data_IF_190422271862
#
_entry.id   IF_190422271862
#
_cell.length_a   1.000
_cell.length_b   1.000
_cell.length_c   1.000
_cell.angle_alpha   90.00
_cell.angle_beta   90.00
_cell.angle_gamma   90.00
#
_symmetry.space_group_name_H-M   'P 1'
#
loop_
_entity.id
_entity.type
_entity.pdbx_description
1 polymer ?
#
# COMPACT_ATOMS: atom_id res chain seq x y z
N UNK A 1 -32.63 -36.86 4.26
CA UNK A 1 -33.04 -35.23 3.79
C UNK A 1 -31.91 -34.62 4.30
N UNK A 2 -30.64 -34.15 3.46
CA UNK A 2 -29.80 -33.61 2.96
C UNK A 2 -29.60 -32.31 2.68
N UNK A 3 -30.15 -30.96 2.73
CA UNK A 3 -29.99 -29.71 2.34
C UNK A 3 -28.54 -29.25 1.96
N UNK A 4 -27.87 -28.98 0.98
CA UNK A 4 -26.96 -28.74 0.37
C UNK A 4 -26.80 -27.20 0.46
N UNK A 5 -25.92 -26.69 1.60
CA UNK A 5 -25.52 -25.43 1.97
C UNK A 5 -24.84 -25.11 0.68
N UNK A 6 -25.22 -23.82 0.11
CA UNK A 6 -24.84 -23.37 -1.46
C UNK A 6 -23.85 -22.26 -1.31
N UNK A 7 -22.60 -22.80 -1.48
CA UNK A 7 -20.82 -22.01 -1.10
C UNK A 7 -21.20 -20.57 -2.31
N UNK A 8 -22.42 -20.10 -2.54
CA UNK A 8 -21.98 -19.47 -3.74
C UNK A 8 -22.29 -17.44 -2.97
N UNK A 9 -22.69 -17.26 -2.13
CA UNK A 9 -23.15 -16.33 -1.68
C UNK A 9 -22.37 -15.48 -0.26
N UNK A 10 -20.62 -16.00 -0.42
CA UNK A 10 -20.22 -15.41 0.73
C UNK A 10 -19.67 -14.33 -0.10
N UNK A 11 -19.83 -12.60 0.71
CA UNK A 11 -19.26 -11.63 0.18
C UNK A 11 -17.94 -11.72 -0.22
N UNK A 12 -16.94 -11.78 -0.85
CA UNK A 12 -15.82 -11.54 -1.07
C UNK A 12 -15.41 -10.18 -0.93
N UNK A 13 -14.55 -10.40 0.24
CA UNK A 13 -14.72 -8.80 0.73
C UNK A 13 -13.85 -8.19 -0.01
N UNK A 14 -14.10 -7.39 -1.14
CA UNK A 14 -12.66 -7.04 -1.98
C UNK A 14 -11.94 -6.46 -1.41
N UNK A 15 -10.69 -7.21 -1.60
CA UNK A 15 -9.25 -6.19 -1.01
C UNK A 15 -9.54 -5.06 -1.06
N UNK A 16 -9.80 -3.50 -0.49
CA UNK A 16 -9.48 -2.39 -1.36
C UNK A 16 -8.40 -2.26 -2.27
N UNK A 17 -9.06 -2.23 -3.54
CA UNK A 17 -8.77 -1.41 -4.88
C UNK A 17 -7.25 -0.11 -4.61
N UNK A 18 -6.85 -0.34 -3.76
CA UNK A 18 -5.98 0.75 -3.31
C UNK A 18 -4.39 0.29 -2.81
N UNK A 19 -4.73 -1.06 -2.70
CA UNK A 19 -3.53 -1.87 -2.57
C UNK A 19 -3.02 -2.51 -3.47
N UNK A 20 -3.65 -2.86 -4.72
CA UNK A 20 -3.13 -3.43 -5.89
C UNK A 20 -2.87 -2.62 -6.89
N UNK A 21 -2.91 -1.59 -7.03
CA UNK A 21 -2.47 -0.38 -7.98
C UNK A 21 -1.12 0.54 -7.16
N UNK A 22 -0.61 0.18 -6.14
CA UNK A 22 0.99 0.72 -6.01
C UNK A 22 1.98 -0.30 -6.00
N UNK A 23 1.27 -1.14 -7.26
CA UNK A 23 2.43 -1.94 -8.00
C UNK A 23 1.72 -2.54 -9.08
N UNK A 24 1.44 -2.11 -10.00
CA UNK A 24 1.83 -2.62 -11.56
C UNK A 24 2.76 -2.18 -11.89
N UNK A 25 3.21 -4.30 -11.73
CA UNK A 25 4.55 -4.16 -12.48
C UNK A 25 4.57 -4.39 -13.67
N UNK A 26 5.36 -3.15 -14.74
CA UNK A 26 5.89 -3.57 -15.69
C UNK A 26 6.60 -4.78 -15.84
N UNK A 27 7.22 -4.94 -14.43
CA UNK A 27 8.26 -6.59 -14.12
C UNK A 27 7.36 -7.08 -13.52
N UNK A 28 6.22 -7.81 -13.75
CA UNK A 28 5.48 -10.03 -13.23
C UNK A 28 6.69 -10.17 -13.32
N UNK A 29 7.60 -10.71 -11.83
CA UNK A 29 8.39 -11.53 -12.05
C UNK A 29 9.90 -11.39 -10.77
N UNK A 30 9.56 -10.51 -10.11
CA UNK A 30 10.96 -10.67 -8.97
C UNK A 30 10.49 -11.41 -8.09
N UNK A 31 10.84 -12.38 -8.24
CA UNK A 31 10.99 -13.51 -7.15
C UNK A 31 12.22 -13.02 -6.14
N UNK A 32 11.77 -12.83 -4.73
CA UNK A 32 12.74 -12.76 -3.77
C UNK A 32 13.63 -14.31 -3.71
N UNK A 33 14.59 -14.22 -4.11
CA UNK A 33 15.49 -15.15 -4.18
C UNK A 33 16.49 -14.62 -2.92
N UNK A 34 16.85 -14.86 -1.38
CA UNK A 34 17.65 -15.08 -0.64
C UNK A 34 18.99 -15.21 -0.95
N UNK A 35 19.98 -14.20 -1.25
CA UNK A 35 20.99 -14.50 -1.53
C UNK A 35 22.25 -13.81 -0.43
N UNK A 36 22.39 -13.49 0.86
CA UNK A 36 23.78 -12.80 1.43
C UNK A 36 24.72 -12.70 0.93
N UNK A 37 24.87 -11.68 0.24
CA UNK A 37 26.59 -11.14 0.82
C UNK A 37 26.98 -9.79 0.81
N UNK A 38 27.81 -9.93 1.67
CA UNK A 38 28.35 -8.52 2.26
C UNK A 38 28.80 -7.32 1.45
N UNK A 39 28.50 -6.13 1.90
CA UNK A 39 28.91 -5.08 1.27
C UNK A 39 30.52 -4.74 1.12
N UNK A 40 30.86 -5.10 -0.16
CA UNK A 40 32.17 -4.19 -0.31
C UNK A 40 32.33 -2.91 -0.11
N UNK A 41 33.25 -2.26 0.64
CA UNK A 41 33.41 -0.72 1.00
C UNK A 41 33.62 0.02 -0.67
N UNK A 42 32.69 1.43 -1.01
CA UNK A 42 32.86 1.53 -2.31
C UNK A 42 33.68 3.27 -2.30
N UNK A 43 34.69 3.68 -2.96
CA UNK A 43 35.62 4.58 -2.94
C UNK A 43 34.57 5.95 -3.18
N UNK A 44 35.00 6.40 -2.09
CA UNK A 44 34.16 7.89 -2.77
C UNK A 44 34.88 8.91 -3.69
N UNK A 45 34.13 8.87 -4.91
CA UNK A 45 34.26 9.68 -6.08
C UNK A 45 34.32 11.07 -5.89
N UNK A 46 34.78 12.40 -6.52
CA UNK A 46 34.68 13.21 -6.09
C UNK A 46 33.26 13.94 -7.27
N UNK A 47 33.06 14.87 -7.06
CA UNK A 47 31.78 15.51 -7.58
C UNK A 47 32.53 16.04 -8.84
N UNK A 48 32.30 15.45 -10.31
CA UNK A 48 32.57 16.21 -11.36
C UNK A 48 31.60 17.01 -11.64
N UNK A 49 31.98 18.38 -12.33
CA UNK A 49 31.30 19.43 -12.85
C UNK A 49 29.69 19.34 -13.90
N UNK A 50 28.82 20.65 -13.21
CA UNK A 50 28.10 21.16 -14.24
C UNK A 50 27.71 20.68 -14.92
N UNK A 51 26.20 20.52 -14.64
CA UNK A 51 25.29 20.01 -15.30
C UNK A 51 24.62 21.38 -16.05
N UNK A 52 25.21 21.79 -17.18
CA UNK A 52 24.49 22.37 -18.21
C UNK A 52 22.91 22.48 -18.06
N UNK A 53 22.26 24.34 -17.53
CA UNK A 53 21.36 24.08 -17.25
C UNK A 53 20.14 23.89 -18.61
N UNK A 54 19.31 22.71 -18.60
CA UNK A 54 18.19 22.34 -19.91
C UNK A 54 17.21 23.80 -19.91
N UNK A 55 17.30 24.14 -21.17
CA UNK A 55 16.66 25.37 -21.75
C UNK A 55 15.06 24.98 -21.01
N UNK A 56 14.71 26.24 -20.45
CA UNK A 56 13.33 25.89 -19.93
C UNK A 56 12.42 25.28 -21.43
N UNK A 57 11.46 24.31 -20.77
CA UNK A 57 10.81 23.75 -21.99
C UNK A 57 9.76 24.89 -22.48
N UNK A 58 9.45 25.50 -23.57
CA UNK A 58 8.26 26.28 -24.30
C UNK A 58 6.77 25.45 -23.15
N UNK A 59 6.33 26.46 -22.55
CA UNK A 59 4.86 26.04 -21.80
C UNK A 59 4.34 25.30 -22.60
N UNK A 60 3.79 24.34 -22.79
CA UNK A 60 2.88 23.23 -23.19
C UNK A 60 1.46 23.86 -23.07
N UNK A 61 0.38 24.10 -23.88
CA UNK A 61 -0.85 24.76 -23.76
C UNK A 61 -1.78 24.04 -22.81
N UNK A 62 -2.84 24.05 -21.90
CA UNK A 62 -3.23 23.60 -21.03
C UNK A 62 -3.75 22.68 -21.55
N UNK A 63 -5.09 22.70 -22.85
CA UNK A 63 -5.73 21.35 -23.80
C UNK A 63 -4.34 20.65 -24.03
N UNK A 64 -3.65 20.44 -23.79
CA UNK A 64 -2.74 19.32 -24.01
C UNK A 64 -2.04 18.49 -22.94
N UNK A 65 -2.30 19.09 -21.58
CA UNK A 65 -2.36 18.43 -20.34
C UNK A 65 -3.15 17.91 -19.87
N UNK A 66 -3.04 16.78 -19.29
CA UNK A 66 -3.72 15.86 -17.86
C UNK A 66 -3.30 16.22 -16.40
N UNK A 67 -2.24 16.90 -16.08
CA UNK A 67 -2.03 17.21 -15.00
C UNK A 67 -0.46 18.33 -15.29
N UNK A 68 -0.14 19.54 -14.17
CA UNK A 68 1.52 19.63 -13.50
C UNK A 68 1.80 19.28 -12.09
N UNK A 69 2.77 18.76 -12.21
CA UNK A 69 3.16 18.29 -11.07
C UNK A 69 4.80 19.34 -11.00
N UNK A 70 4.45 20.12 -9.41
CA UNK A 70 6.01 21.10 -9.45
C UNK A 70 6.04 21.69 -11.00
N UNK A 71 5.47 22.33 -11.57
CA UNK A 71 5.55 22.97 -12.99
C UNK A 71 5.87 21.54 -14.15
N UNK A 72 6.11 20.24 -13.85
CA UNK A 72 6.38 19.07 -14.49
C UNK A 72 5.41 18.71 -14.85
N UNK A 73 5.39 18.69 -16.82
CA UNK A 73 3.89 18.09 -16.96
C UNK A 73 3.35 16.68 -17.42
N UNK A 74 2.21 16.35 -17.10
CA UNK A 74 2.02 14.82 -17.54
C UNK A 74 1.12 15.47 -18.77
N UNK A 75 1.36 15.12 -19.81
CA UNK A 75 0.90 15.24 -21.06
C UNK A 75 -0.81 14.79 -21.19
N UNK A 76 -1.66 14.68 -22.11
CA UNK A 76 -3.03 14.37 -21.67
C UNK A 76 -2.69 12.93 -23.02
N UNK A 77 -1.81 13.36 -23.98
CA UNK A 77 -1.17 11.98 -24.67
C UNK A 77 -0.66 10.81 -23.61
N UNK A 78 0.19 10.89 -22.64
CA UNK A 78 0.78 10.56 -22.02
C UNK A 78 -0.80 9.45 -21.16
N UNK A 79 -1.53 10.59 -20.48
CA UNK A 79 -2.23 9.88 -19.83
C UNK A 79 -3.61 9.32 -20.18
N UNK A 80 -3.65 9.41 -22.10
CA UNK A 80 -4.56 8.31 -22.47
C UNK A 80 -4.16 7.32 -23.24
N UNK A 81 -2.70 7.25 -22.97
CA UNK A 81 -2.10 6.00 -23.44
C UNK A 81 -2.07 4.87 -22.26
N UNK A 82 -1.56 5.61 -20.64
CA UNK A 82 -1.69 4.64 -19.47
C UNK A 82 -3.45 4.19 -18.91
N UNK A 83 -4.66 5.07 -19.34
CA UNK A 83 -5.65 4.49 -19.63
C UNK A 83 -5.79 3.59 -20.08
N UNK A 84 -5.15 3.77 -21.73
CA UNK A 84 -5.40 1.67 -22.47
C UNK A 84 -4.47 0.82 -21.68
N UNK A 85 -3.68 1.29 -20.89
CA UNK A 85 -2.62 0.15 -20.49
C UNK A 85 -3.61 -0.58 -19.35
N UNK A 86 -3.85 -0.06 -18.59
CA UNK A 86 -4.24 0.41 -17.46
C UNK A 86 -5.78 -0.69 -17.70
N UNK A 87 -6.67 -0.28 -18.55
CA UNK A 87 -7.77 -1.35 -19.26
C UNK A 87 -7.41 -2.75 -19.82
N UNK A 88 -6.65 -2.38 -20.68
CA UNK A 88 -6.07 -3.71 -21.35
C UNK A 88 -5.24 -4.64 -20.08
N UNK A 89 -4.93 -4.26 -19.01
CA UNK A 89 -4.63 -5.09 -17.69
C UNK A 89 -5.95 -5.40 -16.94
N UNK A 90 -6.95 -4.72 -16.69
CA UNK A 90 -7.77 -5.34 -16.01
C UNK A 90 -9.11 -6.52 -17.31
N UNK A 91 -8.69 -6.36 -18.67
CA UNK A 91 -9.62 -7.14 -19.51
C UNK A 91 -8.62 -8.33 -19.46
N UNK A 92 -6.72 -8.42 -19.15
CA UNK A 92 -6.75 -9.67 -19.28
C UNK A 92 -6.76 -10.59 -17.53
N UNK A 93 -7.36 -9.32 -16.53
CA UNK A 93 -7.52 -10.10 -14.97
C UNK A 93 -8.74 -10.55 -15.45
N UNK A 94 -9.84 -10.80 -16.33
CA UNK A 94 -11.08 -11.23 -16.84
C UNK A 94 -12.13 -9.59 -15.95
N UNK A 95 -11.38 -8.74 -15.73
CA UNK A 95 -12.54 -7.68 -14.99
C UNK A 95 -12.87 -6.65 -16.09
N UNK A 96 -13.77 -6.06 -16.02
CA UNK A 96 -14.47 -5.06 -16.77
C UNK A 96 -14.08 -3.76 -16.13
N UNK A 97 -13.53 -2.71 -16.97
CA UNK A 97 -13.10 -1.26 -16.40
C UNK A 97 -14.13 -0.72 -16.00
N UNK A 98 -15.24 -0.74 -16.89
CA UNK A 98 -16.52 0.21 -16.65
C UNK A 98 -17.08 0.24 -15.21
N UNK A 99 -16.83 -1.50 -14.67
CA UNK A 99 -17.03 -1.55 -13.11
C UNK A 99 -16.53 -0.98 -12.44
N UNK A 100 -15.11 -0.79 -12.85
CA UNK A 100 -14.15 -0.26 -11.73
C UNK A 100 -14.23 1.02 -10.76
N UNK A 101 -15.56 1.84 -10.97
CA UNK A 101 -15.67 3.30 -10.47
C UNK A 101 -15.18 4.08 -11.43
N UNK A 102 -14.45 5.77 -10.62
CA UNK A 102 -14.04 6.23 -11.46
C UNK A 102 -12.23 5.64 -11.57
N UNK A 103 -11.85 4.87 -12.15
CA UNK A 103 -10.41 4.25 -12.81
C UNK A 103 -9.43 5.37 -13.65
N UNK A 104 -10.50 6.56 -13.91
CA UNK A 104 -9.73 7.54 -14.89
C UNK A 104 -9.51 8.10 -13.99
N UNK A 105 -9.70 8.69 -12.77
CA UNK A 105 -8.85 9.59 -11.76
C UNK A 105 -7.67 8.55 -11.20
N UNK A 106 -8.29 7.48 -10.77
CA UNK A 106 -7.27 6.73 -9.98
C UNK A 106 -5.99 6.41 -10.83
N UNK A 107 -6.00 6.48 -12.45
CA UNK A 107 -4.98 6.42 -13.23
C UNK A 107 -3.97 7.76 -13.24
N UNK A 108 -5.15 8.81 -13.09
CA UNK A 108 -4.33 10.02 -12.89
C UNK A 108 -3.61 10.39 -11.89
N UNK A 109 -4.15 9.78 -10.80
CA UNK A 109 -3.78 9.86 -9.34
C UNK A 109 -2.69 9.13 -9.00
N UNK A 110 -2.45 8.11 -9.68
CA UNK A 110 -1.47 7.28 -10.06
C UNK A 110 0.25 7.44 -10.28
N UNK A 111 -0.19 8.32 -11.87
CA UNK A 111 0.69 9.08 -12.44
C UNK A 111 1.62 10.76 -12.17
N UNK A 112 0.71 11.21 -11.17
CA UNK A 112 0.87 12.16 -10.40
C UNK A 112 1.51 11.95 -9.21
N UNK A 113 1.74 10.29 -8.72
CA UNK A 113 2.35 10.09 -7.49
C UNK A 113 3.28 9.37 -8.21
N UNK A 114 3.57 8.73 -9.36
CA UNK A 114 4.86 8.21 -9.34
C UNK A 114 5.67 9.13 -10.09
N UNK A 115 5.51 10.63 -10.58
CA UNK A 115 5.73 11.74 -10.78
C UNK A 115 6.87 12.33 -9.62
N UNK A 116 5.59 12.17 -8.51
CA UNK A 116 6.21 12.90 -7.56
C UNK A 116 6.89 11.61 -6.61
N UNK A 117 7.45 11.02 -7.00
CA UNK A 117 8.64 9.74 -6.30
C UNK A 117 9.85 10.46 -7.53
N UNK A 118 9.34 9.71 -8.32
CA UNK A 118 10.69 10.41 -9.27
C UNK A 118 11.55 11.55 -9.00
N UNK A 119 10.73 12.59 -9.02
CA UNK A 119 11.04 14.12 -8.68
C UNK A 119 12.18 13.92 -7.27
N UNK A 120 10.95 13.29 -6.32
CA UNK A 120 11.70 13.33 -4.69
C UNK A 120 12.92 12.19 -4.46
N UNK A 121 13.32 11.57 -5.76
CA UNK A 121 14.39 10.44 -6.13
C UNK A 121 15.26 11.07 -6.22
N UNK A 122 15.08 12.36 -6.91
CA UNK A 122 16.34 12.97 -7.95
C UNK A 122 16.98 14.31 -7.16
N UNK A 123 15.83 15.21 -6.22
CA UNK A 123 16.17 15.96 -5.50
C UNK A 123 16.79 15.12 -3.84
N UNK A 124 16.96 14.21 -3.86
CA UNK A 124 17.85 13.41 -2.95
C UNK A 124 19.22 12.59 -3.35
N UNK A 125 19.30 12.83 -4.65
CA UNK A 125 20.73 12.73 -5.39
C UNK A 125 20.50 11.16 -5.80
N UNK A 126 19.55 10.13 -5.62
CA UNK A 126 18.78 8.69 -6.00
C UNK A 126 19.41 8.85 -7.45
N UNK A 127 20.54 7.90 -7.90
CA UNK A 127 20.90 7.08 -8.86
C UNK A 127 20.63 6.17 -9.92
N UNK A 128 20.39 5.72 -11.02
CA UNK A 128 20.00 4.37 -11.62
C UNK A 128 21.34 4.51 -12.62
N UNK A 129 22.25 3.35 -12.26
CA UNK A 129 22.87 3.51 -13.38
C UNK A 129 23.00 2.51 -14.37
N UNK A 130 22.98 3.23 -15.67
CA UNK A 130 23.26 2.00 -16.92
C UNK A 130 23.20 0.91 -16.98
N UNK A 131 23.71 0.13 -15.97
CA UNK A 131 23.97 -1.33 -16.24
C UNK A 131 22.95 -1.90 -15.31
N UNK A 132 22.47 -0.91 -14.15
CA UNK A 132 21.34 -1.47 -13.25
C UNK A 132 20.24 -1.55 -14.49
N UNK A 133 20.01 -0.40 -14.98
CA UNK A 133 18.46 -0.31 -16.61
C UNK A 133 18.97 -1.21 -17.52
N UNK A 134 19.91 -1.40 -17.95
CA UNK A 134 20.35 -2.79 -19.12
C UNK A 134 19.64 -3.78 -18.38
N UNK A 135 20.28 -4.51 -16.89
CA UNK A 135 19.91 -5.43 -16.25
C UNK A 135 18.42 -5.60 -16.44
N UNK A 136 17.46 -4.78 -15.83
CA UNK A 136 16.50 -4.55 -15.65
C UNK A 136 15.55 -4.41 -16.92
N UNK A 137 16.10 -4.09 -18.41
CA UNK A 137 15.56 -4.06 -19.38
C UNK A 137 15.56 -5.71 -20.09
N UNK A 138 16.67 -5.97 -20.27
CA UNK A 138 17.11 -7.76 -20.38
C UNK A 138 16.21 -8.26 -19.41
N UNK A 139 15.49 -8.38 -18.00
CA UNK A 139 15.08 -9.35 -17.43
C UNK A 139 13.26 -9.00 -17.94
N UNK A 140 13.14 -7.64 -18.50
CA UNK A 140 11.95 -7.20 -18.89
C UNK A 140 11.48 -8.35 -20.39
N UNK A 141 12.73 -7.73 -21.11
CA UNK A 141 12.81 -8.86 -22.35
C UNK A 141 12.44 -10.41 -21.88
N UNK A 142 13.32 -10.99 -21.14
CA UNK A 142 13.23 -12.17 -20.93
C UNK A 142 11.93 -12.95 -20.33
N UNK A 143 11.07 -12.01 -19.58
CA UNK A 143 10.30 -12.37 -18.71
C UNK A 143 9.05 -12.52 -20.13
N UNK A 144 9.35 -11.81 -21.18
CA UNK A 144 8.16 -11.99 -22.45
C UNK A 144 8.29 -12.99 -22.80
N UNK A 145 9.37 -13.83 -22.91
CA UNK A 145 9.83 -14.76 -24.24
C UNK A 145 10.85 -14.15 -25.15
N UNK A 146 11.71 -13.33 -24.68
CA UNK A 146 12.56 -12.59 -25.55
C UNK A 146 12.19 -11.72 -26.63
N UNK A 147 12.90 -11.01 -27.39
CA UNK A 147 12.97 -10.23 -28.15
C UNK A 147 11.72 -10.22 -28.77
N UNK A 148 11.43 -10.98 -29.42
CA UNK A 148 9.69 -11.45 -30.41
C UNK A 148 8.90 -11.02 -29.26
N UNK A 149 8.76 -11.38 -28.17
CA UNK A 149 7.69 -11.86 -27.52
C UNK A 149 7.61 -10.15 -26.64
N UNK A 150 8.58 -9.90 -26.23
CA UNK A 150 8.85 -8.20 -25.72
C UNK A 150 8.22 -7.41 -27.03
N UNK A 151 8.75 -7.45 -28.37
CA UNK A 151 8.32 -6.49 -29.71
C UNK A 151 7.07 -6.20 -29.46
N UNK A 152 6.36 -6.81 -29.27
CA UNK A 152 4.82 -7.82 -29.70
C UNK A 152 3.99 -7.13 -28.12
N UNK A 153 4.74 -7.07 -26.60
CA UNK A 153 4.08 -6.48 -25.87
C UNK A 153 4.62 -5.04 -25.49
N UNK A 154 5.51 -4.52 -26.40
CA UNK A 154 5.81 -2.83 -26.37
C UNK A 154 4.20 -2.68 -27.15
N UNK A 155 4.09 -3.49 -28.49
CA UNK A 155 3.20 -2.70 -29.72
C UNK A 155 1.94 -2.97 -28.77
N UNK A 156 1.76 -3.93 -28.36
CA UNK A 156 0.13 -3.73 -27.61
C UNK A 156 -0.04 -3.08 -26.25
N UNK A 157 1.06 -2.76 -25.63
CA UNK A 157 1.10 -1.09 -24.70
C UNK A 157 1.84 0.12 -25.32
N UNK A 158 1.54 0.16 -26.40
CA UNK A 158 1.61 1.56 -27.07
C UNK A 158 3.39 2.29 -26.22
N UNK A 159 4.05 0.88 -26.19
CA UNK A 159 5.68 1.68 -25.79
C UNK A 159 6.48 1.32 -27.36
N UNK A 160 7.08 3.09 -27.40
CA UNK A 160 8.40 2.53 -27.95
C UNK A 160 9.74 2.24 -27.58
N UNK A 161 10.95 1.14 -27.57
CA UNK A 161 11.73 0.53 -26.76
C UNK A 161 12.52 1.79 -25.96
N UNK A 162 12.39 2.91 -26.47
CA UNK A 162 12.96 4.54 -25.67
C UNK A 162 11.94 4.71 -24.35
N UNK A 163 10.54 5.01 -24.88
CA UNK A 163 9.40 5.52 -24.09
C UNK A 163 9.20 4.62 -22.77
N UNK A 164 9.45 3.08 -23.03
CA UNK A 164 9.84 1.97 -21.93
C UNK A 164 11.03 1.82 -21.29
N UNK A 165 12.62 2.25 -21.94
CA UNK A 165 13.74 2.44 -21.09
C UNK A 165 13.27 3.62 -20.19
N UNK A 166 12.99 4.78 -20.70
CA UNK A 166 12.51 6.10 -19.69
C UNK A 166 11.94 5.67 -18.37
N UNK A 167 10.60 4.70 -18.73
CA UNK A 167 9.51 4.28 -17.62
C UNK A 167 10.32 3.54 -16.73
N UNK A 168 10.89 2.64 -17.22
CA UNK A 168 12.35 1.82 -16.65
C UNK A 168 12.89 2.46 -15.36
N UNK A 169 13.43 3.17 -16.21
CA UNK A 169 14.26 4.18 -15.21
C UNK A 169 13.55 5.08 -14.44
N UNK A 170 12.47 5.68 -14.64
CA UNK A 170 11.52 6.01 -13.60
C UNK A 170 10.69 5.07 -12.23
N UNK A 171 10.39 4.21 -12.94
CA UNK A 171 10.08 2.75 -11.75
C UNK A 171 11.52 2.27 -10.66
N UNK A 172 12.74 2.61 -11.58
CA UNK A 172 13.91 1.79 -10.50
C UNK A 172 14.04 2.95 -9.52
N UNK A 173 14.23 4.23 -10.34
CA UNK A 173 14.40 5.33 -9.40
C UNK A 173 12.85 5.91 -8.40
N UNK A 174 11.97 5.61 -8.42
CA UNK A 174 10.73 5.59 -7.40
C UNK A 174 10.65 4.02 -6.42
N UNK A 175 11.18 3.17 -7.08
CA UNK A 175 11.81 1.63 -6.13
C UNK A 175 12.84 2.07 -4.80
N UNK A 176 13.71 3.05 -5.50
CA UNK A 176 15.13 3.03 -4.37
C UNK A 176 14.44 4.24 -3.33
N UNK A 177 13.34 4.81 -3.87
CA UNK A 177 13.50 6.06 -2.63
C UNK A 177 12.38 4.77 -1.39
N UNK A 178 11.09 4.13 -2.22
CA UNK A 178 10.50 3.32 -1.62
C UNK A 178 11.33 2.05 -0.91
N UNK A 179 12.12 2.01 -1.20
CA UNK A 179 13.41 0.93 -0.40
C UNK A 179 14.24 1.65 0.77
N UNK A 180 14.22 3.16 0.48
CA UNK A 180 14.91 3.74 2.07
C UNK A 180 13.64 3.53 2.93
N UNK A 181 12.66 4.48 2.29
CA UNK A 181 11.43 4.12 3.65
C UNK A 181 10.82 2.80 4.53
N UNK A 182 11.15 1.90 3.44
CA UNK A 182 10.86 0.87 3.81
C UNK A 182 11.87 0.45 5.18
N UNK A 183 13.05 0.64 4.57
CA UNK A 183 14.12 0.42 5.60
C UNK A 183 14.41 1.18 6.71
N UNK A 184 13.59 2.25 6.79
CA UNK A 184 13.63 2.85 8.12
C UNK A 184 12.21 2.39 9.16
N UNK A 185 11.72 1.42 8.35
CA UNK A 185 10.39 0.30 9.58
C UNK A 185 11.42 -0.55 10.32
N UNK A 186 11.13 0.01 11.83
CA UNK A 186 11.68 -1.37 12.62
C UNK A 186 11.14 -2.36 12.53
N UNK A 187 11.95 -3.98 12.57
CA UNK A 187 11.69 -5.60 12.74
C UNK A 187 10.66 -5.74 14.15
N UNK A 188 11.16 -4.86 15.12
CA UNK A 188 10.29 -4.77 16.51
C UNK A 188 9.63 -3.56 16.83
N UNK A 189 8.52 -2.87 17.16
CA UNK A 189 7.61 -2.06 17.61
C UNK A 189 7.16 -2.35 18.78
N UNK A 190 6.82 -1.21 19.47
CA UNK A 190 5.33 -1.31 20.46
C UNK A 190 4.39 -2.25 20.23
N UNK A 191 4.05 -3.26 20.69
CA UNK A 191 2.66 -3.52 20.71
C UNK A 191 1.94 -3.93 21.78
N UNK A 192 0.44 -4.11 21.41
CA UNK A 192 -0.26 -4.39 22.63
C UNK A 192 -0.83 -5.90 22.16
N UNK A 193 -1.28 -6.80 23.19
CA UNK A 193 -1.77 -7.92 23.26
C UNK A 193 -3.20 -8.17 23.49
N UNK A 194 -4.51 -8.00 23.25
CA UNK A 194 -5.63 -7.41 23.27
C UNK A 194 -7.13 -8.59 22.97
N UNK A 195 -7.91 -8.28 23.94
CA UNK A 195 -8.91 -9.29 23.28
C UNK A 195 -9.72 -7.98 23.08
N UNK A 196 -11.20 -8.79 22.54
CA UNK A 196 -12.45 -7.91 22.43
C UNK A 196 -13.87 -8.65 22.33
N UNK A 197 -14.94 -7.86 22.47
CA UNK A 197 -16.05 -8.54 22.48
C UNK A 197 -16.91 -7.10 21.66
N UNK A 198 -17.73 -7.55 20.48
CA UNK A 198 -18.35 -6.60 19.86
C UNK A 198 -19.84 -6.95 20.12
N UNK A 199 -21.23 -6.31 20.20
CA UNK A 199 -22.26 -6.77 20.34
C UNK A 199 -22.60 -5.03 19.22
N UNK A 200 -24.06 -5.78 19.14
CA UNK A 200 -25.15 -4.89 18.56
C UNK A 200 -25.76 -3.33 19.29
N UNK A 201 -25.79 -3.70 20.19
CA UNK A 201 -26.11 -2.47 21.19
C UNK A 201 -25.54 -2.59 22.48
N UNK A 202 -25.41 -0.49 22.93
CA UNK A 202 -25.03 -0.26 23.56
C UNK A 202 -25.46 -1.63 25.54
N UNK A 203 -26.56 -1.36 25.71
CA UNK A 203 -27.52 -2.12 26.23
C UNK A 203 -26.79 -3.47 26.88
N UNK A 204 -26.54 -4.03 25.11
CA UNK A 204 -25.92 -5.70 25.55
C UNK A 204 -24.51 -5.61 26.38
N UNK A 205 -23.64 -4.24 26.03
CA UNK A 205 -22.53 -3.92 26.33
C UNK A 205 -22.10 -3.82 27.13
N UNK A 206 -23.19 -2.83 28.02
CA UNK A 206 -23.04 -2.46 29.25
C UNK A 206 -23.64 -2.96 30.63
N UNK A 207 -24.16 -4.73 29.65
CA UNK A 207 -25.05 -5.51 30.71
C UNK A 207 -23.50 -6.58 30.47
N UNK A 208 -22.43 -6.71 29.87
CA UNK A 208 -21.35 -7.27 29.74
C UNK A 208 -20.69 -7.09 30.97
N UNK A 209 -20.12 -5.49 31.14
CA UNK A 209 -19.26 -5.14 32.40
C UNK A 209 -19.52 -5.58 34.01
N UNK A 210 -20.82 -5.63 34.35
CA UNK A 210 -20.73 -6.24 35.45
C UNK A 210 -20.56 -7.94 35.64
N UNK A 211 -20.93 -8.26 34.88
CA UNK A 211 -20.28 -9.97 34.63
C UNK A 211 -19.29 -9.92 34.78
N UNK A 212 -17.78 -9.35 33.75
CA UNK A 212 -16.48 -9.25 34.05
C UNK A 212 -16.34 -8.46 34.95
N UNK A 213 -17.07 -7.74 36.04
CA UNK A 213 -16.33 -6.92 37.20
C UNK A 213 -16.64 -8.33 38.40
N UNK A 214 -17.71 -9.46 37.85
CA UNK A 214 -17.70 -10.42 39.08
C UNK A 214 -16.86 -11.51 38.85
N UNK A 215 -15.88 -11.34 37.41
CA UNK A 215 -14.74 -12.19 37.40
C UNK A 215 -15.33 -13.55 36.75
N UNK A 216 -16.39 -13.27 36.18
CA UNK A 216 -16.91 -14.26 34.67
C UNK A 216 -15.58 -13.94 33.68
N UNK A 217 -15.09 -15.05 33.56
CA UNK A 217 -14.29 -15.33 31.80
C UNK A 217 -14.45 -14.40 30.75
N UNK A 218 -14.16 -13.86 30.24
CA UNK A 218 -13.73 -12.80 29.34
C UNK A 218 -14.03 -13.88 27.93
N UNK A 219 -13.19 -14.72 27.68
CA UNK A 219 -13.32 -15.55 26.59
C UNK A 219 -14.27 -16.24 26.60
N UNK A 220 -15.30 -17.10 27.73
CA UNK A 220 -16.29 -17.16 27.49
C UNK A 220 -17.88 -16.10 27.52
N UNK A 221 -17.55 -15.08 27.16
CA UNK A 221 -18.52 -13.91 27.10
C UNK A 221 -18.86 -13.34 25.64
N UNK A 222 -16.95 -13.94 25.18
CA UNK A 222 -16.76 -13.49 24.08
C UNK A 222 -17.10 -14.40 22.89
N UNK A 223 -16.98 -15.93 23.28
CA UNK A 223 -17.56 -16.70 22.46
C UNK A 223 -19.30 -16.83 22.77
N UNK A 224 -19.88 -16.34 23.76
CA UNK A 224 -21.10 -16.53 23.42
C UNK A 224 -21.81 -15.07 22.56
N UNK A 225 -21.46 -14.27 23.47
CA UNK A 225 -22.14 -12.54 22.57
C UNK A 225 -21.17 -11.97 21.81
N UNK A 226 -20.20 -12.42 21.17
CA UNK A 226 -19.69 -11.56 20.39
C UNK A 226 -19.63 -11.61 18.74
N UNK A 227 -20.11 -10.74 18.50
CA UNK A 227 -20.36 -10.30 16.70
C UNK A 227 -19.21 -10.66 15.67
N UNK A 228 -17.99 -10.58 15.82
CA UNK A 228 -16.96 -10.83 15.62
C UNK A 228 -17.00 -12.57 15.54
N UNK A 229 -16.79 -12.71 14.15
CA UNK A 229 -17.13 -14.29 13.74
C UNK A 229 -15.37 -14.45 13.53
N UNK A 230 -14.61 -13.60 13.59
CA UNK A 230 -13.09 -14.02 13.01
C UNK A 230 -11.98 -14.51 14.59
N UNK A 231 -12.55 -13.46 15.56
CA UNK A 231 -11.76 -13.47 16.86
C UNK A 231 -12.76 -14.19 17.83
N UNK A 232 -14.45 -14.29 17.93
CA UNK A 232 -15.52 -14.88 18.98
C UNK A 232 -14.63 -16.44 19.25
N UNK A 233 -14.50 -17.54 17.90
CA UNK A 233 -14.37 -18.75 18.67
C UNK A 233 -12.83 -18.93 19.54
N UNK A 234 -11.92 -17.88 19.15
CA UNK A 234 -10.61 -17.46 20.24
C UNK A 234 -10.89 -16.56 21.32
N UNK A 235 -11.87 -16.36 21.42
CA UNK A 235 -12.28 -15.74 23.19
C UNK A 235 -12.19 -14.34 23.13
N UNK A 236 -12.68 -13.85 21.45
CA UNK A 236 -11.72 -12.42 21.49
C UNK A 236 -10.43 -12.06 20.84
N UNK A 237 -9.52 -12.50 20.69
CA UNK A 237 -8.43 -12.87 20.97
C UNK A 237 -7.91 -11.85 19.60
N UNK A 238 -7.18 -10.70 19.57
CA UNK A 238 -7.20 -9.82 18.68
C UNK A 238 -5.49 -10.42 18.35
N UNK A 239 -4.57 -10.91 19.17
CA UNK A 239 -3.37 -11.45 18.91
C UNK A 239 -2.19 -9.92 19.51
N UNK A 240 -1.26 -9.86 18.62
CA UNK A 240 -0.21 -9.04 18.86
C UNK A 240 -0.38 -8.10 17.49
N UNK A 241 -0.32 -6.85 17.83
CA UNK A 241 -0.43 -5.80 16.97
C UNK A 241 -0.10 -4.45 17.35
N UNK A 242 0.78 -3.71 16.42
CA UNK A 242 1.06 -2.13 16.59
C UNK A 242 0.24 -1.49 16.14
N UNK A 243 0.59 0.10 16.63
CA UNK A 243 -0.24 1.19 16.32
C UNK A 243 -0.01 0.86 14.48
N UNK A 244 -1.80 1.93 13.95
CA UNK A 244 -1.72 1.93 12.53
C UNK A 244 -2.18 0.55 12.59
N UNK A 245 -2.26 -0.81 12.84
CA UNK A 245 -2.62 -1.98 12.41
C UNK A 245 -4.38 -2.27 12.70
N UNK A 246 -4.52 -1.72 13.52
CA UNK A 246 -6.46 -2.12 13.92
C UNK A 246 -6.84 -1.05 12.67
N UNK A 247 -8.14 -2.07 12.47
CA UNK A 247 -8.91 -1.43 11.41
C UNK A 247 -9.80 0.02 11.70
N UNK A 248 -9.95 0.31 13.17
CA UNK A 248 -10.72 1.04 13.76
C UNK A 248 -10.20 1.58 14.97
N UNK A 249 -10.13 2.91 14.58
CA UNK A 249 -9.28 3.55 15.11
C UNK A 249 -9.24 4.56 16.54
N UNK A 250 -10.34 3.75 17.02
CA UNK A 250 -11.07 4.22 18.52
C UNK A 250 -10.56 2.87 19.87
N UNK A 251 -10.76 1.91 19.01
CA UNK A 251 -10.26 1.17 19.64
C UNK A 251 -8.81 0.64 19.79
N UNK A 252 -8.08 1.08 18.84
CA UNK A 252 -6.78 1.21 18.79
C UNK A 252 -6.24 2.26 20.16
N UNK A 253 -7.06 3.47 19.65
CA UNK A 253 -6.44 4.57 20.30
C UNK A 253 -6.76 4.59 22.17
N UNK A 254 -7.74 3.25 22.25
CA UNK A 254 -8.38 3.09 23.52
C UNK A 254 -7.57 2.21 24.40
N UNK A 255 -7.32 0.99 24.07
CA UNK A 255 -6.31 -0.39 23.77
C UNK A 255 -4.86 0.30 24.30
N UNK A 256 -4.18 0.71 23.08
CA UNK A 256 -3.03 1.56 23.64
C UNK A 256 -2.74 2.68 24.95
N UNK A 257 -3.79 3.38 24.74
CA UNK A 257 -3.67 4.02 26.61
C UNK A 257 -3.95 3.10 27.89
N UNK A 258 -4.57 1.77 28.06
CA UNK A 258 -4.38 1.06 28.91
C UNK A 258 -3.58 0.05 29.37
N UNK A 259 -3.69 -0.11 30.61
CA UNK A 259 -2.20 -0.92 31.08
C UNK A 259 -3.00 -2.23 30.93
N UNK A 260 -1.63 -3.18 30.93
CA UNK A 260 -2.14 -4.53 30.91
C UNK A 260 -3.11 -5.16 32.32
N UNK A 261 -3.52 -6.48 31.94
CA UNK A 261 -5.02 -6.10 32.70
C UNK A 261 -6.27 -5.51 33.12
N UNK A 262 -6.21 -3.95 32.16
CA UNK A 262 -7.26 -3.28 32.26
C UNK A 262 -8.21 -3.78 31.07
N UNK A 263 -9.50 -3.26 31.61
CA UNK A 263 -10.88 -3.60 30.61
C UNK A 263 -11.55 -1.96 30.62
N UNK A 264 -11.70 -2.05 28.52
CA UNK A 264 -12.02 -0.10 28.72
C UNK A 264 -13.33 -0.43 29.55
N UNK A 265 -14.23 0.78 29.43
CA UNK A 265 -15.64 1.25 29.20
C UNK A 265 -16.21 0.85 27.81
N UNK A 266 -17.61 0.99 28.03
CA UNK A 266 -17.93 0.41 26.20
C UNK A 266 -17.49 1.45 25.18
N UNK A 267 -16.84 1.37 24.05
CA UNK A 267 -16.73 1.97 23.24
C UNK A 267 -17.34 1.79 21.83
N UNK A 268 -17.89 3.31 21.34
CA UNK A 268 -18.85 2.72 20.59
C UNK A 268 -18.08 2.99 19.08
N UNK A 269 -18.54 2.62 18.00
CA UNK A 269 -17.56 2.52 16.51
C UNK A 269 -19.31 2.17 15.69
N UNK A 270 -18.30 2.12 14.10
CA UNK A 270 -19.41 2.13 12.72
C UNK A 270 -19.66 0.20 12.95
N UNK A 271 -18.98 -0.63 14.36
CA UNK A 271 -19.08 -1.92 13.82
C UNK A 271 -19.84 -2.49 14.57
N UNK A 272 -19.94 -1.68 15.86
CA UNK A 272 -21.21 -2.11 17.10
C UNK A 272 -20.31 -0.90 18.37
N UNK A 273 -21.00 -1.71 19.33
CA UNK A 273 -20.13 -1.50 21.22
C UNK A 273 -19.51 -2.92 21.23
N UNK A 274 -18.06 -2.53 22.09
CA UNK A 274 -17.38 -2.81 22.31
C UNK A 274 -16.56 -3.13 23.38
N UNK A 275 -16.74 -3.95 24.02
CA UNK A 275 -15.69 -3.96 25.32
C UNK A 275 -14.45 -4.57 25.24
N UNK A 276 -13.36 -3.81 25.38
CA UNK A 276 -12.01 -4.77 25.31
C UNK A 276 -11.21 -4.84 26.39
N UNK A 277 -10.28 -5.87 26.43
CA UNK A 277 -9.10 -5.90 27.56
C UNK A 277 -8.38 -5.96 27.08
N UNK A 278 -7.00 -5.26 27.32
CA UNK A 278 -5.74 -5.31 27.48
C UNK A 278 -5.15 -6.34 28.39
N UNK A 279 -3.92 -7.44 27.49
CA UNK A 279 -3.46 -8.56 28.18
C UNK A 279 -2.19 -7.94 28.34
N UNK A 280 -1.30 -7.85 26.98
CA UNK A 280 -0.18 -7.76 27.65
C UNK A 280 0.54 -6.59 26.87
N UNK A 281 0.75 -6.05 26.89
CA UNK A 281 2.69 -4.46 26.26
C UNK A 281 3.70 -5.19 26.02
N UNK A 282 4.23 -5.31 24.74
CA UNK A 282 5.59 -5.07 24.87
C UNK A 282 6.20 -4.55 23.89
N UNK A 283 7.16 -3.21 24.32
CA UNK A 283 7.72 -2.28 23.17
C UNK A 283 8.68 -2.32 22.60
N UNK A 284 8.79 -3.59 22.05
CA UNK A 284 10.15 -4.21 21.23
C UNK A 284 9.03 -5.37 20.96
N UNK A 285 8.00 -5.88 20.62
CA UNK A 285 7.73 -6.79 19.94
C UNK A 285 8.02 -6.94 18.44
N UNK A 286 8.41 -8.26 17.89
CA UNK A 286 8.78 -8.66 16.90
C UNK A 286 7.44 -8.45 15.92
N UNK A 287 7.55 -7.80 14.66
CA UNK A 287 6.48 -7.81 13.84
C UNK A 287 6.06 -9.20 12.83
N UNK A 288 4.82 -9.54 12.96
CA UNK A 288 4.21 -10.33 12.39
C UNK A 288 4.13 -10.00 11.33
N UNK A 289 4.82 -10.97 9.99
CA UNK A 289 4.81 -10.47 8.47
C UNK A 289 3.92 -9.56 8.04
N UNK A 290 2.25 -9.92 8.21
CA UNK A 290 1.42 -9.20 7.86
C UNK A 290 1.38 -7.64 8.16
N UNK A 291 1.32 -7.70 9.83
CA UNK A 291 1.91 -6.19 10.26
C UNK A 291 2.90 -5.20 10.00
N UNK A 292 4.19 -6.05 9.61
CA UNK A 292 5.49 -5.74 9.06
C UNK A 292 5.05 -5.20 7.73
N UNK A 293 4.37 -5.76 6.50
CA UNK A 293 3.68 -5.76 5.29
C UNK A 293 2.95 -4.03 5.11
N UNK A 294 1.93 -4.43 6.40
CA UNK A 294 0.85 -2.97 6.63
C UNK A 294 1.48 -1.67 6.84
N UNK A 295 2.52 -2.05 7.85
CA UNK A 295 3.35 -0.66 7.89
C UNK A 295 4.64 -0.07 7.48
N UNK A 296 4.96 -1.06 6.60
CA UNK A 296 5.88 -0.88 5.32
C UNK A 296 4.88 -0.02 4.13
N UNK A 297 3.99 -0.43 3.99
CA UNK A 297 2.78 0.37 2.92
C UNK A 297 2.77 1.50 3.49
N UNK A 298 2.37 1.73 5.10
CA UNK A 298 1.52 2.56 5.62
C UNK A 298 2.32 4.45 5.77
N UNK A 299 3.58 3.25 5.48
CA UNK A 299 5.08 4.65 5.50
C UNK A 299 5.59 5.24 4.31
N UNK A 300 5.42 4.53 3.77
CA UNK A 300 5.16 4.61 1.98
C UNK A 300 3.87 5.32 1.82
N UNK A 301 3.40 4.90 2.14
CA UNK A 301 1.65 6.13 1.69
C UNK A 301 1.95 7.54 2.46
N UNK A 302 2.06 7.78 4.45
CA UNK A 302 2.26 8.33 4.93
C UNK A 302 3.45 9.45 4.22
N UNK A 303 4.32 8.82 3.32
CA UNK A 303 5.52 9.66 3.08
C UNK A 303 5.07 10.59 1.88
N UNK A 304 4.47 9.86 0.65
CA UNK A 304 3.64 9.92 -0.13
C UNK A 304 2.95 11.51 -0.40
N UNK A 305 1.70 11.42 0.95
CA UNK A 305 1.20 12.29 1.49
C UNK A 305 1.45 13.80 1.84
N UNK A 306 2.36 13.45 2.47
CA UNK A 306 3.79 14.49 3.12
C UNK A 306 4.35 15.24 1.24
N UNK A 307 4.96 14.43 0.28
CA UNK A 307 4.77 14.72 -0.90
C UNK A 307 3.86 15.94 -1.35
N UNK A 308 2.58 15.08 -1.70
CA UNK A 308 1.63 15.60 -2.04
C UNK A 308 1.28 16.92 -1.23
N UNK A 309 1.25 17.41 0.08
CA UNK A 309 0.72 18.75 0.58
C UNK A 309 1.93 19.55 0.37
N UNK A 310 3.10 19.22 -0.02
CA UNK A 310 4.16 20.47 -0.40
C UNK A 310 4.04 20.85 -2.10
N UNK A 311 3.56 19.84 -2.63
CA UNK A 311 3.49 19.87 -4.15
C UNK A 311 2.07 20.77 -4.47
N UNK A 312 2.95 21.44 -5.98
CA UNK A 312 1.92 22.30 -6.53
C UNK A 312 1.21 21.35 -7.45
N UNK A 313 -0.04 20.81 -7.52
CA UNK A 313 -0.31 20.10 -8.49
C UNK A 313 -2.04 20.74 -9.35
N UNK A 314 -1.75 20.77 -10.29
CA UNK A 314 -2.73 21.75 -11.29
C UNK A 314 -3.37 19.78 -12.01
N UNK A 315 -4.69 20.09 -12.28
CA UNK A 315 -5.31 19.20 -12.90
C UNK A 315 -6.09 19.77 -13.71
N UNK A 316 -6.52 18.98 -15.20
CA UNK A 316 -6.62 19.61 -16.51
C UNK A 316 -7.85 18.97 -17.26
N UNK A 317 -7.83 17.64 -16.72
CA UNK A 317 -9.04 16.51 -16.54
C UNK A 317 -9.97 15.85 -15.72
N UNK A 318 -11.14 15.64 -15.95
CA UNK A 318 -12.00 15.58 -15.02
C UNK A 318 -12.18 13.73 -14.27
#
# INVERSE_FOLDING_TARGET
>A
MCDGYNLSEMPITKPSLKLALVFWPVVAGFALGGGACSPAAVPLVQPAAEAAAQPAAAATPDKFLAATINATPITLQDYEQELVRYESGLELLGWDPQKQGDYQKTVLEQMINDRLLVQAAVDQGVNVSDAALQTAYAESVAARGGESGFADWLKLNQYTPDQFRSELRNQLLAGEVQAGIVAQVPDAVEQMHARHIVVATRAEADALLPRLKAGEDFATLAVEFSLDQSTKINGGDLGWFPRGFLTVPELETAVFGMQPGERSPVIETFLGFHVIEALERDPQHLLAPEAALQLRQSAVEQWLEGLRAKATIERFVK
#
